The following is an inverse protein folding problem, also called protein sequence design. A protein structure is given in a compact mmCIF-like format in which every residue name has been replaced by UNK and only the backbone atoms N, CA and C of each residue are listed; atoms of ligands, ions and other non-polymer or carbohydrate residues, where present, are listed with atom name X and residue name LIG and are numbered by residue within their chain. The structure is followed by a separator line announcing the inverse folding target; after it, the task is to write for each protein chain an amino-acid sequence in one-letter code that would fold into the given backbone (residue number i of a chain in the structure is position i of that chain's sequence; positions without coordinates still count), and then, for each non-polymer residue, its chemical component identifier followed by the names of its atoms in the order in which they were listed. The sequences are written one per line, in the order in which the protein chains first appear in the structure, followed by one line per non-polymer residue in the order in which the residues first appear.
data_IF_782940554087
#
_entry.id   IF_782940554087
#
_cell.length_a   1.000
_cell.length_b   1.000
_cell.length_c   1.000
_cell.angle_alpha   90.00
_cell.angle_beta   90.00
_cell.angle_gamma   90.00
#
_symmetry.space_group_name_H-M   'P 1'
#
loop_
_entity.id
_entity.type
_entity.pdbx_description
1 polymer ?
#
# COMPACT_ATOMS: atom_id res chain seq x y z
N UNK A 1 -22.80 -23.03 2.18
CA UNK A 1 -23.45 -22.65 3.02
C UNK A 1 -22.65 -21.66 4.05
N UNK A 2 -21.69 -21.87 4.29
CA UNK A 2 -20.42 -20.64 4.85
C UNK A 2 -20.25 -19.35 4.24
N UNK A 3 -20.09 -19.78 2.77
CA UNK A 3 -19.89 -18.80 1.76
C UNK A 3 -20.60 -17.92 1.43
N UNK A 4 -22.14 -17.94 1.75
CA UNK A 4 -23.23 -16.75 1.63
C UNK A 4 -23.42 -16.34 3.17
N UNK A 5 -22.55 -16.63 4.59
CA UNK A 5 -23.00 -15.60 5.09
C UNK A 5 -22.27 -14.77 5.12
N UNK A 6 -21.22 -14.48 4.59
CA UNK A 6 -19.79 -13.82 4.54
C UNK A 6 -20.30 -12.23 3.94
N UNK A 7 -21.24 -12.79 2.99
CA UNK A 7 -21.79 -10.74 1.89
C UNK A 7 -22.76 -10.24 2.48
N UNK A 8 -23.33 -10.42 3.54
CA UNK A 8 -24.15 -9.83 4.19
C UNK A 8 -23.42 -8.69 5.27
N UNK A 9 -22.08 -9.25 5.77
CA UNK A 9 -21.11 -8.66 6.58
C UNK A 9 -19.92 -7.77 6.17
N UNK A 10 -19.99 -7.62 4.97
CA UNK A 10 -19.18 -6.93 4.79
C UNK A 10 -18.19 -5.48 5.55
N UNK A 11 -19.17 -4.79 6.18
CA UNK A 11 -18.91 -3.80 6.99
C UNK A 11 -18.29 -4.50 8.17
N UNK A 12 -18.80 -5.12 8.59
CA UNK A 12 -18.18 -6.13 10.00
C UNK A 12 -17.14 -6.08 9.53
N UNK A 13 -16.89 -7.08 7.86
CA UNK A 13 -15.72 -7.67 7.49
C UNK A 13 -15.22 -6.43 7.61
N UNK A 14 -14.54 -5.35 7.24
CA UNK A 14 -13.99 -4.27 6.78
C UNK A 14 -13.10 -3.93 8.42
N UNK A 15 -14.45 -3.82 9.17
CA UNK A 15 -13.59 -3.68 10.46
C UNK A 15 -12.84 -4.36 11.22
N UNK A 16 -13.55 -5.90 10.95
CA UNK A 16 -12.23 -7.09 11.71
C UNK A 16 -11.34 -7.27 11.05
N UNK A 17 -11.11 -6.92 9.54
CA UNK A 17 -10.31 -6.88 8.61
C UNK A 17 -9.02 -5.95 8.77
N UNK A 18 -9.51 -4.31 9.28
CA UNK A 18 -8.70 -3.46 10.04
C UNK A 18 -7.70 -3.74 11.01
N UNK A 19 -8.55 -4.26 11.81
CA UNK A 19 -8.04 -4.71 13.00
C UNK A 19 -7.25 -5.84 13.19
N UNK A 20 -7.60 -6.91 12.16
CA UNK A 20 -6.40 -7.81 11.94
C UNK A 20 -5.33 -7.37 11.29
N UNK A 21 -5.46 -6.89 10.80
CA UNK A 21 -4.04 -6.34 9.85
C UNK A 21 -3.42 -5.30 10.82
N UNK A 22 -3.81 -4.79 11.45
CA UNK A 22 -3.10 -4.05 12.08
C UNK A 22 -2.53 -4.34 13.29
N UNK A 23 -3.33 -5.41 13.63
CA UNK A 23 -2.03 -6.31 15.37
C UNK A 23 -1.24 -7.69 14.11
N UNK A 24 -1.69 -7.95 13.10
CA UNK A 24 -0.72 -8.76 12.42
C UNK A 24 -0.51 -8.70 11.02
N UNK A 25 0.24 -7.50 10.74
CA UNK A 25 0.25 -6.45 9.49
C UNK A 25 0.93 -7.44 8.86
N UNK A 26 1.13 -7.72 7.38
CA UNK A 26 1.60 -8.35 6.47
C UNK A 26 2.84 -7.28 5.54
N UNK A 27 4.10 -8.17 5.23
CA UNK A 27 4.98 -7.74 5.04
C UNK A 27 5.50 -6.28 5.71
N UNK A 28 5.43 -6.25 6.64
CA UNK A 28 5.84 -5.12 7.02
C UNK A 28 7.20 -5.89 7.95
N UNK A 29 8.45 -4.98 7.61
CA UNK A 29 9.21 -5.23 8.16
C UNK A 29 10.63 -6.18 8.12
N UNK A 30 10.12 -6.56 6.13
CA UNK A 30 11.09 -7.20 5.84
C UNK A 30 12.83 -6.89 5.11
N UNK A 31 13.23 -6.99 6.22
CA UNK A 31 14.81 -6.94 6.09
C UNK A 31 15.46 -7.06 4.75
N UNK A 32 15.22 -8.21 3.90
CA UNK A 32 16.02 -8.60 3.24
C UNK A 32 14.61 -7.70 1.61
N UNK A 33 13.65 -7.40 1.82
CA UNK A 33 12.95 -6.48 0.69
C UNK A 33 13.55 -5.08 0.91
N UNK A 34 14.05 -4.22 2.59
CA UNK A 34 14.69 -3.16 2.59
C UNK A 34 15.84 -2.97 1.93
N UNK A 35 16.52 -4.29 2.21
CA UNK A 35 18.25 -4.28 1.49
C UNK A 35 17.94 -3.95 -0.10
N UNK A 36 17.24 -4.92 -0.42
CA UNK A 36 17.66 -4.89 -2.18
C UNK A 36 15.73 -3.77 -2.91
N UNK A 37 15.68 -3.17 -1.89
CA UNK A 37 15.02 -1.67 -2.38
C UNK A 37 15.22 -1.44 -3.54
N UNK A 38 14.70 -0.19 -4.60
CA UNK A 38 15.31 0.07 -5.52
C UNK A 38 14.65 1.80 -4.82
N UNK A 39 13.41 1.86 -4.25
CA UNK A 39 12.82 3.28 -3.78
C UNK A 39 12.55 2.90 -2.11
N UNK A 40 12.85 3.54 -1.04
CA UNK A 40 12.66 3.58 -0.21
C UNK A 40 11.42 5.43 -0.27
N UNK A 41 10.43 5.31 0.22
CA UNK A 41 9.46 6.35 0.08
C UNK A 41 9.14 6.25 1.44
N UNK A 42 9.18 7.71 2.29
CA UNK A 42 8.93 8.04 3.39
C UNK A 42 7.35 8.34 3.12
N UNK A 43 6.48 8.26 3.84
CA UNK A 43 5.10 9.11 4.12
C UNK A 43 4.73 9.52 5.59
N UNK A 44 3.58 9.85 5.60
CA UNK A 44 2.75 10.38 6.75
C UNK A 44 3.06 11.95 7.25
N UNK A 45 2.29 11.87 8.34
CA UNK A 45 2.21 13.44 9.47
C UNK A 45 1.55 12.99 10.56
N UNK A 46 1.48 13.93 11.61
CA UNK A 46 0.42 13.48 12.57
C UNK A 46 -1.14 13.57 11.89
N UNK A 47 -1.40 14.21 10.70
CA UNK A 47 -2.63 14.27 10.09
C UNK A 47 -3.01 12.97 9.39
N UNK A 48 -2.17 12.14 9.12
CA UNK A 48 -2.39 11.02 8.84
C UNK A 48 -2.32 9.76 9.73
N UNK A 49 -2.43 10.10 10.87
CA UNK A 49 -2.96 9.14 11.96
C UNK A 49 -1.06 8.20 12.47
N UNK A 50 -0.30 8.56 11.75
CA UNK A 50 0.97 7.95 11.65
C UNK A 50 2.15 8.32 10.33
N UNK A 51 3.09 7.57 10.59
CA UNK A 51 4.25 7.54 9.21
C UNK A 51 4.39 5.66 8.91
N UNK A 52 4.91 6.39 7.69
CA UNK A 52 5.39 4.60 7.46
C UNK A 52 6.50 5.13 6.21
N UNK A 53 7.31 3.89 5.94
CA UNK A 53 8.25 4.04 5.04
C UNK A 53 7.82 2.59 4.21
N UNK A 54 8.04 3.10 2.52
CA UNK A 54 7.41 1.83 1.69
C UNK A 54 8.42 1.71 0.91
N UNK A 55 9.06 0.37 0.88
CA UNK A 55 10.44 -0.22 0.26
C UNK A 55 9.60 -1.10 -0.76
N UNK A 56 10.54 -0.40 -2.00
CA UNK A 56 9.71 -0.90 -3.37
C UNK A 56 10.69 -1.57 -3.95
N UNK A 57 11.20 -2.56 -4.86
CA UNK A 57 11.57 -3.38 -5.53
C UNK A 57 10.72 -3.42 -7.04
N UNK A 58 11.76 -2.85 -8.35
CA UNK A 58 10.92 -3.22 -9.70
C UNK A 58 11.00 -4.12 -9.88
N UNK A 59 10.21 -4.90 -11.00
CA UNK A 59 11.23 -5.97 -11.99
C UNK A 59 10.67 -5.64 -13.32
N UNK A 60 10.61 -6.51 -14.21
CA UNK A 60 10.87 -5.80 -15.70
C UNK A 60 9.47 -6.07 -15.94
N UNK A 61 9.11 -4.80 -17.35
CA UNK A 61 7.89 -4.63 -17.77
C UNK A 61 7.19 -4.11 -17.02
N UNK A 62 7.62 -3.46 -16.33
CA UNK A 62 6.62 -2.49 -15.31
C UNK A 62 5.92 -3.51 -14.29
N UNK A 63 6.43 -4.49 -13.51
CA UNK A 63 5.87 -5.13 -12.68
C UNK A 63 6.90 -5.16 -11.58
N UNK A 64 5.92 -5.68 -10.42
CA UNK A 64 6.61 -4.87 -8.91
C UNK A 64 7.13 -6.25 -8.22
N UNK A 65 7.99 -6.51 -7.98
CA UNK A 65 8.63 -7.90 -7.84
C UNK A 65 8.79 -8.20 -6.40
N UNK A 66 9.09 -6.70 -5.18
CA UNK A 66 8.84 -7.06 -4.13
C UNK A 66 8.43 -5.71 -3.38
N UNK A 67 8.11 -5.83 -2.41
CA UNK A 67 6.93 -4.87 -1.81
C UNK A 67 6.91 -4.43 -0.47
N UNK A 68 7.57 -3.99 0.90
CA UNK A 68 7.36 -4.10 2.01
C UNK A 68 7.64 -2.90 2.54
N UNK A 69 7.01 -2.61 3.92
CA UNK A 69 6.73 -1.51 4.55
C UNK A 69 7.64 -1.26 6.39
N UNK A 70 7.52 -0.19 6.72
CA UNK A 70 8.02 -0.08 8.04
C UNK A 70 7.05 0.76 8.72
N UNK A 71 6.28 1.29 9.51
CA UNK A 71 5.87 2.17 10.32
C UNK A 71 5.17 2.51 11.76
N UNK A 72 4.70 2.96 12.21
CA UNK A 72 3.94 3.14 13.54
C UNK A 72 2.49 4.11 13.29
N UNK A 73 1.94 4.04 14.01
CA UNK A 73 0.58 4.90 13.75
C UNK A 73 -0.82 4.26 14.63
N UNK A 74 -1.93 4.64 14.50
CA UNK A 74 -3.26 3.93 14.71
C UNK A 74 -3.67 2.72 14.27
N UNK A 75 -4.86 2.35 14.55
CA UNK A 75 -5.11 0.58 13.50
C UNK A 75 -5.81 1.22 12.24
N UNK A 76 -6.20 1.87 11.78
CA UNK A 76 -6.68 2.53 10.59
C UNK A 76 -5.39 2.76 9.82
N UNK A 77 -4.73 3.96 10.40
CA UNK A 77 -3.89 3.91 9.02
C UNK A 77 -2.66 2.35 9.21
N UNK A 78 -2.24 1.85 10.41
CA UNK A 78 -1.42 0.95 10.14
C UNK A 78 -1.95 -0.54 9.24
N UNK A 79 -3.46 -0.85 9.48
CA UNK A 79 -4.02 -1.83 9.11
C UNK A 79 -5.00 -1.49 7.77
N UNK A 80 -5.28 -0.20 7.65
CA UNK A 80 -4.70 0.10 5.97
C UNK A 80 -3.56 -0.35 4.99
N UNK A 81 -2.75 0.09 5.34
CA UNK A 81 -1.76 0.14 4.61
C UNK A 81 -1.18 -1.42 4.36
N UNK A 82 -1.40 -2.53 5.47
CA UNK A 82 -1.10 -3.42 5.29
C UNK A 82 -2.01 -4.35 4.44
N UNK A 83 -3.15 -4.12 4.29
CA UNK A 83 -4.37 -4.10 3.51
C UNK A 83 -3.85 -3.81 2.22
N UNK A 84 -3.41 -2.99 1.91
CA UNK A 84 -3.44 -2.40 0.10
C UNK A 84 -1.95 -3.25 -0.05
N UNK A 85 -0.74 -3.41 0.62
CA UNK A 85 0.38 -4.16 0.33
C UNK A 85 0.28 -5.44 -0.03
N UNK A 86 -0.76 -5.92 1.02
CA UNK A 86 -1.01 -7.44 0.47
C UNK A 86 -2.01 -7.45 -0.44
N UNK A 87 -2.90 -6.46 -0.87
CA UNK A 87 -3.63 -6.92 -1.70
C UNK A 87 -2.85 -6.20 -3.50
N UNK A 88 -2.07 -5.35 -3.22
CA UNK A 88 -1.02 -5.42 -4.22
C UNK A 88 -0.04 -6.65 -4.87
N UNK A 89 0.12 -7.34 -3.80
CA UNK A 89 1.42 -8.80 -3.67
C UNK A 89 0.45 -9.82 -4.44
N UNK A 90 -0.85 -9.96 -3.61
CA UNK A 90 -1.40 -11.22 -3.97
C UNK A 90 -2.68 -11.15 -5.36
N UNK A 91 -2.69 -9.84 -6.10
CA UNK A 91 -3.38 -9.84 -6.89
C UNK A 91 -1.97 -9.49 -7.96
N UNK A 92 -1.26 -9.61 -7.82
CA UNK A 92 0.05 -9.22 -8.56
C UNK A 92 0.12 -8.03 -9.61
N UNK A 93 -0.48 -6.95 -8.91
CA UNK A 93 -0.54 -5.46 -9.78
C UNK A 93 0.81 -5.13 -10.27
N UNK A 94 0.45 -4.43 -11.04
CA UNK A 94 1.98 -3.83 -12.13
C UNK A 94 1.82 -2.24 -11.32
N UNK A 95 2.73 -1.70 -11.86
CA UNK A 95 3.13 -0.80 -11.37
C UNK A 95 1.97 0.61 -11.62
N UNK A 96 1.42 0.26 -13.34
CA UNK A 96 0.37 1.04 -13.90
C UNK A 96 -0.82 1.06 -12.73
N UNK A 97 -1.47 -0.70 -12.29
CA UNK A 97 -2.16 -0.68 -12.05
C UNK A 97 -2.49 0.08 -10.44
N UNK A 98 -1.47 0.14 -9.82
CA UNK A 98 -1.17 0.70 -8.77
C UNK A 98 -1.79 2.26 -8.33
N UNK A 99 -0.91 2.87 -10.18
CA UNK A 99 -1.31 4.10 -9.83
C UNK A 99 -2.56 4.53 -10.16
N UNK A 100 -2.94 3.35 -11.03
CA UNK A 100 -4.87 3.75 -11.39
C UNK A 100 -5.66 3.17 -9.63
N UNK A 101 -4.98 2.37 -9.30
CA UNK A 101 -5.76 2.53 -7.74
C UNK A 101 -6.57 3.56 -7.00
N UNK A 102 -8.14 3.85 -7.34
CA UNK A 102 -8.81 4.69 -6.58
C UNK A 102 -8.71 4.88 -5.10
N UNK A 103 -8.61 6.38 -4.21
CA UNK A 103 -9.05 6.41 -3.31
C UNK A 103 -10.36 6.13 -2.71
N UNK A 104 -10.98 6.61 -3.17
CA UNK A 104 -12.34 7.14 -3.42
C UNK A 104 -12.81 5.11 -3.01
N UNK A 105 -12.75 4.46 -3.71
CA UNK A 105 -12.63 3.19 -4.22
C UNK A 105 -12.49 2.24 -3.08
N UNK A 106 -11.17 2.61 -2.39
CA UNK A 106 -10.27 1.95 -1.50
C UNK A 106 -11.29 2.56 -0.60
N UNK A 107 -11.36 3.35 -0.18
CA UNK A 107 -11.21 3.86 1.54
C UNK A 107 -13.08 3.20 1.09
N UNK A 108 -13.79 2.80 0.55
CA UNK A 108 -15.49 2.19 0.32
C UNK A 108 -14.87 0.80 0.46
N UNK A 109 -13.74 0.20 0.37
CA UNK A 109 -13.89 -1.24 0.22
C UNK A 109 -13.31 -1.09 2.04
N UNK A 110 -12.72 -0.28 2.74
CA UNK A 110 -12.63 -0.41 4.27
C UNK A 110 -13.59 -0.11 4.62
N UNK A 111 -14.63 0.31 4.22
CA UNK A 111 -16.09 0.83 4.91
C UNK A 111 -16.24 2.19 5.44
N UNK A 112 -16.76 2.84 4.59
CA UNK A 112 -16.57 4.20 4.46
C UNK A 112 -17.06 4.34 5.64
N UNK A 113 -18.28 4.16 6.37
CA UNK A 113 -18.56 4.69 7.39
C UNK A 113 -17.39 4.71 8.68
N UNK A 114 -17.17 3.53 8.71
CA UNK A 114 -15.73 3.05 9.60
C UNK A 114 -14.55 4.38 9.14
N UNK A 115 -14.72 4.84 8.40
CA UNK A 115 -13.28 5.66 8.33
C UNK A 115 -13.89 6.98 8.43
N UNK A 116 -14.79 7.27 8.32
CA UNK A 116 -15.25 8.32 8.32
C UNK A 116 -14.51 9.39 8.48
N UNK A 117 -14.20 10.55 8.71
CA UNK A 117 -13.51 11.74 8.64
C UNK A 117 -11.42 11.51 8.14
N UNK A 118 -11.49 10.33 8.80
CA UNK A 118 -10.16 9.65 8.60
C UNK A 118 -10.02 9.40 7.33
N UNK A 119 -9.78 10.09 6.00
CA UNK A 119 -9.35 9.43 4.73
C UNK A 119 -8.05 9.52 4.85
N UNK A 120 -7.62 10.76 5.50
CA UNK A 120 -5.88 10.56 5.17
C UNK A 120 -5.41 8.88 5.83
N UNK A 121 -5.96 8.59 6.83
CA UNK A 121 -5.28 7.53 7.77
C UNK A 121 -5.20 6.66 6.88
N UNK A 122 -6.77 6.53 6.10
CA UNK A 122 -6.78 5.05 5.48
C UNK A 122 -6.28 4.61 3.81
N UNK A 123 -6.00 6.23 3.88
CA UNK A 123 -4.71 6.03 2.72
C UNK A 123 -3.51 6.49 2.51
N UNK A 124 -3.19 6.40 3.62
CA UNK A 124 -1.73 6.86 4.08
C UNK A 124 -0.19 5.79 2.96
N UNK A 125 -0.72 4.32 3.59
CA UNK A 125 0.10 3.29 2.72
C UNK A 125 -0.32 3.75 1.35
N UNK A 126 -1.33 3.62 0.89
CA UNK A 126 -2.10 4.19 -0.49
C UNK A 126 -0.71 5.04 -1.17
N UNK A 127 -1.07 6.08 -0.77
CA UNK A 127 -0.71 7.18 -1.22
C UNK A 127 1.05 7.38 -1.32
N UNK A 128 1.43 6.47 -0.45
CA UNK A 128 2.86 6.82 -0.56
C UNK A 128 3.31 5.39 -0.81
N UNK A 129 2.70 4.23 -1.24
CA UNK A 129 3.50 3.45 -1.98
C UNK A 129 2.81 4.25 -3.60
N UNK A 130 2.13 4.91 -3.71
CA UNK A 130 2.07 5.74 -5.70
C UNK A 130 3.08 6.43 -5.68
N UNK A 131 3.64 6.93 -4.12
CA UNK A 131 4.76 8.24 -4.45
C UNK A 131 6.13 7.34 -4.76
N UNK A 132 6.50 6.05 -3.98
CA UNK A 132 7.35 5.14 -4.38
C UNK A 132 7.35 4.90 -5.60
N UNK A 133 5.97 4.06 -6.27
CA UNK A 133 6.01 4.01 -8.03
C UNK A 133 6.37 5.32 -8.84
N UNK A 134 5.85 6.22 -8.54
CA UNK A 134 6.74 7.70 -9.22
C UNK A 134 7.74 7.62 -9.50
N UNK A 135 8.28 7.48 -7.98
CA UNK A 135 10.13 7.97 -7.62
C UNK A 135 10.24 6.81 -8.67
N UNK A 136 10.16 5.44 -8.55
CA UNK A 136 10.89 4.27 -9.74
C UNK A 136 10.71 4.37 -10.64
N UNK A 137 9.47 5.37 -11.38
CA UNK A 137 9.23 5.27 -12.86
C UNK A 137 10.24 6.80 -13.38
N UNK A 138 10.59 7.20 -12.38
CA UNK A 138 11.61 8.08 -12.87
C UNK A 138 12.58 8.23 -13.07
N UNK A 139 13.35 7.74 -12.06
CA UNK A 139 14.75 6.84 -12.12
C UNK A 139 15.15 5.92 -13.08
N UNK A 140 14.16 5.30 -13.33
CA UNK A 140 13.89 4.10 -14.27
C UNK A 140 14.13 5.01 -15.64
N UNK A 141 13.31 6.18 -16.02
CA UNK A 141 13.20 6.61 -17.29
C UNK A 141 14.68 7.25 -17.21
N UNK A 142 15.10 8.12 -16.04
CA UNK A 142 16.91 9.13 -16.24
C UNK A 142 17.47 7.88 -16.68
N UNK A 143 17.33 6.51 -16.60
CA UNK A 143 18.66 5.71 -16.63
C UNK A 143 18.40 5.30 -17.73
N UNK A 144 17.31 4.91 -18.46
CA UNK A 144 17.30 4.74 -19.63
C UNK A 144 17.45 6.14 -20.81
N UNK A 145 17.35 7.18 -20.64
CA UNK A 145 17.56 8.26 -21.37
C UNK A 145 19.31 8.18 -21.35
N UNK A 146 20.03 8.21 -20.33
CA UNK A 146 21.53 8.49 -20.36
C UNK A 146 21.59 7.12 -20.78
N UNK A 147 21.42 5.97 -20.59
CA UNK A 147 22.01 5.26 -21.66
C UNK A 147 21.80 5.36 -23.17
N UNK A 148 20.36 5.76 -23.67
CA UNK A 148 20.08 5.76 -24.96
C UNK A 148 21.20 7.00 -25.50
N UNK A 149 21.63 8.05 -24.79
CA UNK A 149 22.22 9.39 -24.89
C UNK A 149 23.84 9.07 -24.83
N UNK A 150 24.20 8.09 -24.41
CA UNK A 150 25.29 7.71 -24.26
C UNK A 150 26.38 6.98 -25.26
#
# INVERSE_FOLDING_TARGET
MEAKSKEPDRKKNGAALLVEHASNPRHKNEESVQEDADVAMPGGSPECGGSVVVYLKGGDDGKIERLSWTGQGDTISMGATSIVVERILSEGLSMEEVLDLDYEEFIDSLGRELIGSRTRHATLGLSTIKGAVRVYQRKSWSEDKERAGG
#
